data_IF_334974654198
#
_entry.id   IF_334974654198
#
_cell.length_a   1.000
_cell.length_b   1.000
_cell.length_c   1.000
_cell.angle_alpha   90.00
_cell.angle_beta   90.00
_cell.angle_gamma   90.00
#
_symmetry.space_group_name_H-M   'P 1'
#
loop_
_entity.id
_entity.type
_entity.pdbx_description
1 polymer ?
#
# COMPACT_ATOMS: atom_id res chain seq x y z
N UNK A 1 3.26 -9.48 -29.20
CA UNK A 1 3.35 -10.64 -27.86
C UNK A 1 1.92 -10.54 -27.59
N UNK A 2 1.86 -11.73 -27.95
CA UNK A 2 -0.05 -11.97 -27.48
C UNK A 2 0.52 -12.79 -26.48
N UNK A 3 -0.42 -12.08 -25.54
CA UNK A 3 -0.69 -12.65 -23.88
C UNK A 3 -1.67 -14.01 -24.36
N UNK A 4 -1.54 -14.80 -23.24
CA UNK A 4 -2.67 -16.16 -23.11
C UNK A 4 -4.09 -16.00 -22.72
N UNK A 5 -4.85 -16.33 -23.02
CA UNK A 5 -5.98 -16.45 -22.97
C UNK A 5 -6.21 -16.15 -21.54
N UNK A 6 -7.55 -15.99 -20.76
CA UNK A 6 -7.85 -15.79 -19.76
C UNK A 6 -8.18 -17.69 -18.84
N UNK A 7 -8.47 -18.47 -20.00
CA UNK A 7 -8.95 -20.12 -19.44
C UNK A 7 -7.36 -20.32 -19.77
N UNK A 8 -6.24 -20.30 -20.81
CA UNK A 8 -5.01 -20.72 -20.46
C UNK A 8 -4.29 -20.47 -19.06
N UNK A 9 -4.53 -18.68 -18.61
CA UNK A 9 -3.88 -18.64 -17.22
C UNK A 9 -4.75 -19.27 -16.06
N UNK A 10 -6.62 -19.49 -16.41
CA UNK A 10 -6.80 -20.24 -15.24
C UNK A 10 -5.96 -21.86 -15.12
N UNK A 11 -5.92 -22.62 -16.51
CA UNK A 11 -5.53 -23.90 -16.41
C UNK A 11 -3.68 -23.54 -15.96
N UNK A 12 -3.23 -22.92 -16.19
CA UNK A 12 -1.99 -22.87 -15.72
C UNK A 12 -1.86 -22.44 -14.54
N UNK A 13 -2.57 -21.55 -13.63
CA UNK A 13 -2.93 -21.78 -11.58
C UNK A 13 -3.01 -23.06 -11.64
N UNK A 14 -4.27 -23.27 -12.04
CA UNK A 14 -4.31 -24.91 -11.46
C UNK A 14 -3.55 -25.89 -11.27
N UNK A 15 -2.60 -25.80 -12.75
CA UNK A 15 -1.30 -26.95 -12.48
C UNK A 15 -0.23 -26.26 -11.16
N UNK A 16 0.06 -24.96 -11.31
CA UNK A 16 0.44 -24.75 -10.54
C UNK A 16 0.38 -25.44 -8.80
N UNK A 17 -0.90 -24.63 -8.59
CA UNK A 17 -1.61 -24.96 -7.43
C UNK A 17 -1.26 -26.51 -6.73
N UNK A 18 -1.72 -27.37 -7.90
CA UNK A 18 -1.68 -29.23 -7.29
C UNK A 18 0.01 -29.41 -7.47
N UNK A 19 0.60 -28.83 -7.91
CA UNK A 19 2.51 -29.36 -7.88
C UNK A 19 2.76 -28.55 -6.50
N UNK A 20 2.29 -27.14 -5.42
CA UNK A 20 2.70 -26.36 -4.92
C UNK A 20 1.92 -27.18 -3.77
N UNK A 21 0.99 -27.56 -3.71
CA UNK A 21 -0.18 -28.54 -2.61
C UNK A 21 0.67 -29.44 -2.64
N UNK A 22 0.99 -30.61 -3.68
CA UNK A 22 1.45 -31.38 -3.51
C UNK A 22 2.97 -31.89 -2.41
N UNK A 23 3.59 -30.73 -3.04
CA UNK A 23 5.12 -30.49 -1.56
C UNK A 23 4.51 -30.24 -0.46
N UNK A 24 3.54 -28.97 -0.43
CA UNK A 24 3.03 -28.70 1.08
C UNK A 24 2.66 -29.92 1.81
N UNK A 25 1.76 -31.20 1.40
CA UNK A 25 1.42 -32.06 1.65
C UNK A 25 2.34 -32.94 2.08
N UNK A 26 3.25 -33.45 0.93
CA UNK A 26 4.64 -33.94 1.32
C UNK A 26 5.59 -33.66 2.56
N UNK A 27 5.46 -32.48 2.87
CA UNK A 27 6.04 -31.96 3.56
C UNK A 27 5.77 -32.55 5.20
N UNK A 28 6.80 -32.89 6.21
CA UNK A 28 6.71 -33.12 7.45
C UNK A 28 6.57 -32.01 8.42
N UNK A 29 6.37 -32.58 9.43
CA UNK A 29 6.16 -31.07 10.39
C UNK A 29 7.45 -30.21 10.94
N UNK A 30 8.16 -31.16 11.07
CA UNK A 30 9.99 -30.84 11.14
C UNK A 30 10.51 -29.64 10.18
N UNK A 31 9.94 -30.11 8.91
CA UNK A 31 10.50 -29.25 7.88
C UNK A 31 9.69 -27.99 7.53
N UNK A 32 8.80 -27.46 7.87
CA UNK A 32 7.44 -26.94 7.64
C UNK A 32 7.92 -25.97 8.83
N UNK A 33 8.21 -26.45 10.13
CA UNK A 33 8.27 -25.51 11.66
C UNK A 33 9.17 -24.54 11.42
N UNK A 34 10.19 -24.27 11.15
CA UNK A 34 11.10 -23.15 11.14
C UNK A 34 11.49 -23.27 9.53
N UNK A 35 11.05 -22.57 8.89
CA UNK A 35 11.53 -22.41 7.13
C UNK A 35 12.46 -21.10 7.30
N UNK A 36 13.74 -22.09 7.50
CA UNK A 36 14.63 -20.44 7.07
C UNK A 36 15.28 -20.19 5.89
N UNK A 37 16.26 -19.10 5.31
CA UNK A 37 16.71 -18.81 4.18
C UNK A 37 17.48 -20.58 3.42
N UNK A 38 18.05 -21.83 4.53
CA UNK A 38 18.81 -22.76 3.58
C UNK A 38 18.02 -23.84 3.24
N UNK A 39 16.20 -23.59 3.87
CA UNK A 39 15.06 -24.52 3.64
C UNK A 39 15.21 -24.67 2.35
N UNK A 40 14.54 -25.82 1.56
CA UNK A 40 14.08 -26.01 0.69
C UNK A 40 12.10 -25.46 0.35
N UNK A 41 11.77 -25.36 1.73
CA UNK A 41 10.43 -24.61 1.73
C UNK A 41 10.52 -23.24 1.59
N UNK A 42 11.74 -22.59 1.30
CA UNK A 42 11.92 -20.93 1.67
C UNK A 42 11.16 -20.45 0.52
N UNK A 43 11.25 -20.94 -0.42
CA UNK A 43 10.25 -20.58 -1.71
C UNK A 43 8.98 -20.61 -1.29
N UNK A 44 8.37 -20.79 -0.74
CA UNK A 44 6.95 -21.08 0.02
C UNK A 44 6.41 -19.46 0.51
N UNK A 45 6.72 -19.21 1.76
CA UNK A 45 6.19 -18.06 1.94
C UNK A 45 7.12 -16.80 1.30
N UNK A 46 8.18 -16.97 0.27
CA UNK A 46 8.30 -15.87 -0.46
C UNK A 46 7.32 -15.76 -1.44
N UNK A 47 6.73 -16.87 -2.29
CA UNK A 47 5.88 -17.05 -3.09
C UNK A 47 4.56 -16.24 -2.63
N UNK A 48 4.12 -16.92 -1.56
CA UNK A 48 2.92 -16.23 -0.76
C UNK A 48 2.64 -14.59 -0.10
N UNK A 49 4.08 -13.88 -0.39
CA UNK A 49 3.73 -12.69 0.05
C UNK A 49 4.22 -11.45 -1.09
N UNK A 50 4.98 -12.47 -2.37
CA UNK A 50 4.95 -11.78 -3.59
C UNK A 50 3.66 -11.99 -4.23
N UNK A 51 2.67 -13.10 -3.96
CA UNK A 51 1.50 -13.07 -4.22
C UNK A 51 0.38 -12.11 -4.12
N UNK A 52 0.82 -11.64 -2.80
CA UNK A 52 0.79 -10.34 -1.98
C UNK A 52 0.92 -9.23 -2.47
N UNK A 53 1.74 -8.80 -3.02
CA UNK A 53 2.40 -7.84 -3.23
C UNK A 53 1.55 -7.64 -4.71
N UNK A 54 1.53 -8.68 -5.48
CA UNK A 54 0.77 -8.66 -6.79
C UNK A 54 -0.94 -8.57 -6.46
N UNK A 55 -1.00 -9.16 -5.25
CA UNK A 55 -3.66 -7.97 -4.98
C UNK A 55 -2.77 -6.82 -4.86
N UNK A 56 -1.78 -6.61 -4.09
CA UNK A 56 -1.76 -4.55 -4.11
C UNK A 56 -1.92 -3.77 -5.43
N UNK A 57 -0.75 -4.58 -6.12
CA UNK A 57 -0.59 -3.82 -7.38
C UNK A 57 -1.70 -4.21 -8.16
N UNK A 58 -2.02 -5.28 -8.54
CA UNK A 58 -3.83 -5.95 -9.20
C UNK A 58 -4.50 -4.44 -8.77
N UNK A 59 -4.83 -4.18 -7.28
CA UNK A 59 -5.41 -3.39 -6.80
C UNK A 59 -5.48 -1.17 -7.30
N UNK A 60 -4.42 -1.49 -7.57
CA UNK A 60 -4.11 -0.15 -7.88
C UNK A 60 -4.43 -0.28 -9.51
N UNK A 61 -3.84 -1.03 -10.16
CA UNK A 61 -3.75 -0.90 -11.55
C UNK A 61 -5.95 -1.26 -11.64
N UNK A 62 -6.86 -1.61 -10.99
CA UNK A 62 -7.96 -1.94 -11.39
C UNK A 62 -8.47 -0.45 -11.33
N UNK A 63 -8.11 0.50 -10.19
CA UNK A 63 -8.37 1.79 -9.96
C UNK A 63 -7.98 2.14 -10.67
N UNK A 64 -7.30 2.77 -11.68
CA UNK A 64 -6.76 3.15 -13.01
C UNK A 64 -7.57 2.79 -14.05
N UNK A 65 -8.78 1.86 -14.39
CA UNK A 65 -9.42 1.53 -15.22
C UNK A 65 -10.75 2.96 -15.13
N UNK A 66 -11.16 3.02 -16.77
CA UNK A 66 -12.59 3.95 -16.60
C UNK A 66 -13.55 3.00 -15.56
N UNK A 67 -14.66 4.28 -14.87
CA UNK A 67 -15.22 3.89 -14.34
C UNK A 67 -16.20 2.56 -14.77
N UNK A 68 -16.58 2.82 -15.90
CA UNK A 68 -17.72 2.21 -16.91
C UNK A 68 -17.52 0.69 -16.96
N UNK A 69 -15.99 0.61 -16.95
CA UNK A 69 -14.82 -0.83 -17.11
C UNK A 69 -15.38 -1.87 -15.67
N UNK A 70 -15.48 -1.09 -14.77
CA UNK A 70 -15.47 -1.46 -12.91
C UNK A 70 -16.62 -1.58 -12.35
N UNK A 71 -16.97 -2.78 -12.19
CA UNK A 71 -18.24 -3.60 -11.07
C UNK A 71 -18.39 -3.78 -9.78
N UNK A 72 -18.94 -3.45 -9.28
CA UNK A 72 -18.77 -3.82 -7.86
C UNK A 72 -19.41 -5.12 -7.69
N UNK A 73 -18.93 -6.29 -7.41
CA UNK A 73 -19.15 -7.79 -7.10
C UNK A 73 -20.05 -7.49 -6.11
N UNK A 74 -21.90 -8.17 -6.20
CA UNK A 74 -23.10 -8.70 -5.76
C UNK A 74 -22.55 -8.64 -4.05
N UNK A 75 -21.42 -9.52 -3.88
CA UNK A 75 -21.30 -10.36 -2.67
C UNK A 75 -20.39 -9.26 -1.88
N UNK A 76 -20.27 -7.96 -2.74
CA UNK A 76 -19.18 -7.32 -1.67
C UNK A 76 -20.12 -6.45 -0.62
N UNK A 77 -19.79 -5.98 0.43
CA UNK A 77 -20.10 -5.47 0.83
C UNK A 77 -20.80 -4.14 0.59
N UNK A 78 -21.87 -3.22 1.20
CA UNK A 78 -22.67 -1.87 0.87
C UNK A 78 -21.24 -1.23 0.81
N UNK A 79 -20.68 -0.20 0.00
CA UNK A 79 -19.94 1.03 0.47
C UNK A 79 -20.31 1.65 1.26
N UNK A 80 -18.93 1.48 2.35
CA UNK A 80 -19.99 2.67 3.36
C UNK A 80 -20.18 3.92 3.23
N UNK A 81 -21.36 4.06 3.27
CA UNK A 81 -22.08 5.15 3.55
C UNK A 81 -21.97 6.06 4.50
N UNK A 82 -21.02 7.04 4.96
CA UNK A 82 -20.97 7.65 5.91
C UNK A 82 -22.36 8.21 7.03
N UNK A 83 -22.65 7.83 7.93
CA UNK A 83 -23.72 8.04 8.44
C UNK A 83 -24.92 9.85 8.05
N UNK A 84 -24.30 10.17 7.31
CA UNK A 84 -25.03 11.44 7.02
C UNK A 84 -26.30 11.59 5.62
N UNK A 85 -27.02 10.55 5.00
CA UNK A 85 -27.78 10.41 3.80
C UNK A 85 -28.65 10.71 4.25
N UNK A 86 -29.24 11.31 5.89
CA UNK A 86 -30.36 10.92 6.19
C UNK A 86 -31.01 13.08 5.97
N UNK A 87 -31.07 13.04 4.57
CA UNK A 87 -31.27 14.32 4.29
C UNK A 87 -30.98 15.69 4.90
N UNK A 88 -30.86 15.88 6.24
CA UNK A 88 -30.50 16.34 7.39
C UNK A 88 -28.83 16.69 6.93
N UNK A 89 -28.32 17.67 6.83
CA UNK A 89 -26.99 17.95 6.66
C UNK A 89 -26.35 17.69 8.26
N UNK A 90 -25.97 16.62 8.92
CA UNK A 90 -25.46 16.70 10.18
C UNK A 90 -24.20 17.04 10.12
N UNK A 91 -24.15 17.89 11.06
CA UNK A 91 -22.78 18.90 11.40
C UNK A 91 -21.65 18.06 11.05
N UNK A 92 -21.30 18.57 10.07
CA UNK A 92 -19.57 18.14 9.56
C UNK A 92 -18.53 18.01 11.09
N UNK A 93 -18.49 16.38 10.82
CA UNK A 93 -17.61 16.57 12.37
C UNK A 93 -16.68 17.02 12.82
N UNK A 94 -16.44 17.69 14.24
CA UNK A 94 -15.25 18.90 14.31
C UNK A 94 -14.02 18.24 13.95
N UNK A 95 -13.34 19.32 13.09
CA UNK A 95 -11.81 19.15 13.02
C UNK A 95 -10.97 17.68 14.16
N UNK A 96 -10.95 16.98 13.53
CA UNK A 96 -9.88 16.05 14.00
C UNK A 96 -8.27 16.76 14.39
N UNK A 97 -7.99 17.26 15.55
CA UNK A 97 -7.23 18.19 15.76
C UNK A 97 -5.97 17.04 15.27
N UNK A 98 -5.01 17.53 15.01
CA UNK A 98 -3.72 16.85 14.34
C UNK A 98 -2.26 17.39 15.02
N UNK A 99 -1.97 17.75 16.42
CA UNK A 99 -1.08 17.96 16.75
C UNK A 99 0.29 17.25 16.79
N UNK A 100 1.16 18.07 15.94
CA UNK A 100 2.50 17.21 16.12
C UNK A 100 2.89 16.72 17.57
N UNK A 101 3.53 15.63 18.05
CA UNK A 101 3.74 14.79 18.73
C UNK A 101 5.45 15.05 18.88
N UNK A 102 5.81 15.16 19.94
CA UNK A 102 7.70 15.56 20.43
C UNK A 102 7.69 13.84 20.31
N UNK A 103 9.12 13.49 19.87
CA UNK A 103 9.52 12.32 19.21
C UNK A 103 10.99 12.40 19.91
N UNK A 104 11.21 11.68 21.02
CA UNK A 104 12.73 11.71 21.21
C UNK A 104 13.73 11.24 20.31
N UNK A 105 14.94 11.63 20.12
CA UNK A 105 16.27 11.56 19.65
C UNK A 105 16.73 10.54 20.62
N UNK A 106 17.57 9.48 19.35
CA UNK A 106 18.00 8.59 19.66
C UNK A 106 19.13 7.49 18.75
N UNK A 107 19.45 6.52 19.09
CA UNK A 107 20.19 5.51 18.19
C UNK A 107 18.76 4.35 17.99
N UNK A 108 18.63 4.44 16.73
CA UNK A 108 17.46 3.99 16.06
C UNK A 108 18.58 2.43 15.32
N UNK A 109 17.83 1.06 15.64
CA UNK A 109 18.51 -0.06 14.57
C UNK A 109 17.26 -0.75 14.16
N UNK A 110 18.02 -0.68 13.00
CA UNK A 110 17.54 -1.12 11.70
C UNK A 110 17.86 -2.71 11.08
N UNK A 111 16.87 -3.29 10.71
CA UNK A 111 17.64 -4.86 10.41
C UNK A 111 16.83 -5.75 11.27
N UNK A 112 16.46 -7.60 10.89
CA UNK A 112 15.78 -7.99 10.87
C UNK A 112 16.72 -9.33 11.30
N UNK A 113 16.62 -9.58 12.86
CA UNK A 113 17.67 -10.75 13.17
C UNK A 113 17.75 -11.75 12.13
N UNK A 114 18.81 -12.91 11.77
CA UNK A 114 18.25 -13.90 10.91
C UNK A 114 17.87 -15.07 11.67
N UNK A 115 17.32 -15.59 12.87
CA UNK A 115 16.86 -16.16 13.21
C UNK A 115 15.77 -15.49 14.17
N UNK A 116 15.04 -14.39 13.37
CA UNK A 116 13.50 -13.99 13.33
C UNK A 116 12.44 -15.09 12.96
N UNK A 117 11.48 -15.22 13.77
CA UNK A 117 10.45 -16.61 14.03
C UNK A 117 9.41 -16.13 12.87
N UNK A 118 9.68 -15.32 11.58
CA UNK A 118 8.94 -15.27 10.51
C UNK A 118 9.70 -14.68 9.22
N UNK A 119 9.41 -14.96 7.89
CA UNK A 119 9.76 -14.72 6.42
C UNK A 119 9.74 -12.79 6.82
N UNK A 120 11.13 -12.70 5.99
CA UNK A 120 11.09 -11.29 5.84
C UNK A 120 11.77 -11.27 4.34
N UNK A 121 12.25 -9.86 3.76
CA UNK A 121 12.62 -9.98 2.55
C UNK A 121 14.44 -9.50 2.78
N UNK A 122 15.32 -10.27 1.77
CA UNK A 122 16.27 -9.63 1.79
C UNK A 122 16.88 -8.22 1.52
N UNK A 123 16.08 -7.21 1.52
CA UNK A 123 16.32 -5.77 1.66
C UNK A 123 15.88 -5.28 3.90
N UNK A 124 14.99 -6.18 4.45
CA UNK A 124 14.94 -6.30 5.33
C UNK A 124 16.13 -6.77 6.87
N UNK A 125 16.84 -7.76 6.46
CA UNK A 125 18.14 -8.11 7.35
C UNK A 125 19.60 -7.21 7.13
N UNK A 126 20.17 -7.79 7.94
CA UNK A 126 21.22 -7.15 8.14
C UNK A 126 21.04 -5.89 9.84
N UNK A 127 21.73 -5.17 9.91
CA UNK A 127 22.33 -4.35 11.32
C UNK A 127 22.51 -3.17 10.73
N UNK A 128 21.51 -2.13 10.97
CA UNK A 128 22.05 -0.44 10.55
C UNK A 128 21.82 0.72 12.03
N UNK A 129 22.60 1.14 12.27
CA UNK A 129 22.65 2.07 13.51
C UNK A 129 22.32 3.40 12.93
N UNK A 130 21.79 4.26 13.45
CA UNK A 130 21.35 5.01 12.95
C UNK A 130 21.15 6.15 14.23
N UNK A 131 21.89 7.44 14.27
CA UNK A 131 21.41 8.71 15.23
C UNK A 131 20.77 9.29 14.71
N UNK A 132 19.18 9.17 15.15
CA UNK A 132 17.96 10.19 14.64
C UNK A 132 17.86 11.33 15.77
N UNK A 133 18.19 12.87 15.48
CA UNK A 133 17.64 14.01 16.57
C UNK A 133 16.73 13.97 16.79
N UNK A 134 15.81 14.33 17.66
CA UNK A 134 15.15 14.24 18.49
C UNK A 134 13.76 15.69 16.84
N UNK A 135 12.79 14.74 16.86
CA UNK A 135 11.63 15.67 16.12
C UNK A 135 10.69 15.60 16.55
N UNK A 136 9.62 16.65 15.32
CA UNK A 136 7.79 15.83 16.07
C UNK A 136 7.29 16.00 14.59
N UNK A 137 6.13 14.79 14.51
CA UNK A 137 5.60 14.69 13.67
C UNK A 137 4.21 14.36 14.28
N UNK A 138 3.16 14.45 12.88
CA UNK A 138 1.89 14.63 13.57
C UNK A 138 1.26 13.31 13.82
N UNK A 139 0.60 13.69 14.47
CA UNK A 139 -0.60 12.81 15.19
C UNK A 139 -1.39 11.66 14.31
N UNK A 140 -1.90 12.50 13.22
CA UNK A 140 -2.22 11.03 11.92
C UNK A 140 -2.06 11.94 10.92
N UNK A 141 -2.30 10.91 9.91
CA UNK A 141 -2.18 10.81 8.02
C UNK A 141 -3.02 12.73 7.82
N UNK A 142 -2.11 13.51 6.93
CA UNK A 142 -2.79 14.60 6.25
C UNK A 142 -4.25 14.11 5.89
N UNK A 143 -5.39 14.47 6.44
CA UNK A 143 -6.60 14.50 5.86
C UNK A 143 -7.34 15.47 4.37
N UNK A 144 -8.00 14.67 3.66
CA UNK A 144 -8.51 15.40 2.62
C UNK A 144 -9.02 16.97 2.69
N UNK A 145 -9.13 17.21 3.60
CA UNK A 145 -9.44 18.88 4.44
C UNK A 145 -8.75 19.17 4.36
N UNK A 146 -7.50 19.06 5.39
CA UNK A 146 -6.33 19.64 5.50
C UNK A 146 -5.35 19.58 4.27
N UNK A 147 -5.67 18.68 2.97
CA UNK A 147 -4.84 18.99 1.85
C UNK A 147 -5.90 19.80 1.00
N UNK A 148 -6.85 19.71 1.07
CA UNK A 148 -8.04 20.89 0.39
C UNK A 148 -7.64 22.49 0.58
N UNK A 149 -6.89 22.79 1.84
CA UNK A 149 -6.77 24.10 2.03
C UNK A 149 -5.16 24.28 1.28
N UNK A 150 -4.45 23.25 1.13
CA UNK A 150 -3.08 22.96 0.35
C UNK A 150 -3.81 23.01 -1.18
N UNK A 151 -4.92 23.06 -1.37
CA UNK A 151 -5.42 23.14 -3.19
C UNK A 151 -5.75 24.68 -3.23
N UNK A 152 -6.56 24.91 -2.55
CA UNK A 152 -7.58 26.26 -2.54
C UNK A 152 -6.35 27.42 -2.28
N UNK A 153 -4.83 27.55 -1.61
CA UNK A 153 -4.41 28.54 -1.36
C UNK A 153 -3.21 28.60 -2.57
N UNK A 154 -3.65 27.52 -3.74
CA UNK A 154 -2.91 27.69 -4.52
C UNK A 154 -1.62 26.88 -4.26
N UNK A 155 -1.56 25.90 -4.14
CA UNK A 155 -0.05 25.42 -3.94
C UNK A 155 0.82 24.68 -5.01
N UNK A 156 -0.52 23.93 -6.20
CA UNK A 156 -0.23 23.33 -7.02
C UNK A 156 0.64 24.25 -8.14
N UNK A 157 0.32 25.97 -7.75
CA UNK A 157 0.81 26.99 -8.55
C UNK A 157 2.45 27.91 -7.98
N UNK A 158 2.56 27.20 -6.37
CA UNK A 158 3.59 27.94 -5.82
C UNK A 158 4.62 27.12 -5.57
N UNK A 159 5.70 27.63 -6.59
CA UNK A 159 7.07 26.81 -6.96
C UNK A 159 7.63 26.54 -5.48
N UNK A 160 8.20 27.54 -4.78
CA UNK A 160 8.83 27.67 -3.27
C UNK A 160 8.78 26.39 -2.23
N UNK A 161 7.33 25.95 -2.89
CA UNK A 161 6.46 24.70 -1.89
C UNK A 161 7.32 23.25 -2.59
N UNK A 162 8.00 23.30 -3.93
CA UNK A 162 8.62 22.55 -4.18
C UNK A 162 9.62 22.12 -4.05
N UNK A 163 10.67 20.97 -4.15
CA UNK A 163 12.23 20.37 -4.80
C UNK A 163 12.07 20.52 -6.47
N UNK A 164 13.42 21.19 -6.97
CA UNK A 164 13.36 21.30 -8.48
C UNK A 164 12.85 20.22 -9.36
N UNK A 165 13.09 19.04 -8.53
CA UNK A 165 12.54 17.65 -9.37
C UNK A 165 11.10 17.44 -9.14
N UNK A 166 10.33 18.23 -8.11
CA UNK A 166 9.17 18.03 -8.05
C UNK A 166 7.90 18.84 -9.02
N UNK A 167 8.78 20.22 -8.97
CA UNK A 167 7.98 21.26 -9.99
C UNK A 167 8.15 20.85 -11.01
N UNK A 168 9.20 20.29 -11.98
CA UNK A 168 9.19 19.66 -13.00
C UNK A 168 8.14 18.59 -13.42
N UNK A 169 8.57 17.61 -12.63
CA UNK A 169 7.25 16.75 -12.56
C UNK A 169 5.95 16.92 -13.07
N UNK A 170 5.49 17.98 -11.95
CA UNK A 170 4.15 18.40 -11.60
C UNK A 170 4.52 19.13 -12.95
N UNK A 171 4.90 20.31 -13.37
CA UNK A 171 4.90 20.95 -14.89
C UNK A 171 4.52 20.20 -15.95
N UNK A 172 5.39 19.08 -16.23
CA UNK A 172 5.74 17.69 -16.82
C UNK A 172 4.32 17.23 -16.88
N UNK A 173 3.36 16.67 -15.74
CA UNK A 173 1.93 16.13 -15.76
C UNK A 173 0.87 16.82 -15.84
N UNK A 174 0.85 18.25 -15.86
CA UNK A 174 0.23 19.30 -15.32
C UNK A 174 -0.90 19.24 -14.23
N UNK A 175 -0.22 18.32 -12.95
CA UNK A 175 -1.11 18.26 -12.15
C UNK A 175 -1.53 19.90 -10.79
N UNK A 176 -2.85 19.70 -10.88
CA UNK A 176 -3.32 20.92 -10.44
C UNK A 176 -3.68 20.45 -8.91
N UNK A 177 -4.09 18.84 -9.00
CA UNK A 177 -5.28 18.48 -7.69
C UNK A 177 -4.49 16.39 -7.82
N UNK A 178 -5.10 16.54 -6.56
CA UNK A 178 -4.69 14.90 -6.21
C UNK A 178 -5.75 13.93 -7.12
N UNK A 179 -5.03 12.63 -7.99
CA UNK A 179 -5.67 12.47 -9.37
C UNK A 179 -6.23 11.78 -9.77
N UNK A 180 -7.84 11.14 -8.56
CA UNK A 180 -8.81 11.08 -8.40
C UNK A 180 -9.74 12.13 -8.04
N UNK A 181 -9.66 13.51 -8.11
CA UNK A 181 -10.55 14.68 -7.45
C UNK A 181 -11.19 14.92 -8.50
N UNK A 182 -12.74 15.43 -8.47
CA UNK A 182 -13.51 15.57 -9.50
C UNK A 182 -13.90 17.03 -9.19
N UNK A 183 -14.08 18.16 -9.90
CA UNK A 183 -14.10 19.00 -9.58
C UNK A 183 -15.59 19.14 -10.30
N UNK A 184 -16.56 19.58 -9.26
CA UNK A 184 -18.11 19.83 -9.82
C UNK A 184 -18.26 21.60 -10.08
N UNK A 185 -18.66 21.70 -11.04
CA UNK A 185 -18.57 23.32 -11.83
C UNK A 185 -20.11 23.77 -11.36
#
# INVERSE_FOLDING_TARGET
MEWPTLQEVHAYRQQVYRVVSSVIHAASEAEISNIGADSPYWALPMAMEHERIHVETSSVLIRELPLEHVSRPATWPAPHVPDSDDGDRSPTPPPIENPLVRVEGGVVRLGKPKDFPSFGWDNEYGSREFYVPSFEAAKHMVTNGEFLEFVADAGYARQELWSDEGWRWKMFRNVKKPQFWVSEG
#
